data_IF_119199588245
#
_entry.id   IF_119199588245
#
_cell.length_a   1.000
_cell.length_b   1.000
_cell.length_c   1.000
_cell.angle_alpha   90.00
_cell.angle_beta   90.00
_cell.angle_gamma   90.00
#
_symmetry.space_group_name_H-M   'P 1'
#
loop_
_entity.id
_entity.type
_entity.pdbx_description
1 polymer ?
#
# COMPACT_ATOMS: atom_id res chain seq x y z
N UNK A 1 -20.05 3.85 -18.65
CA UNK A 1 -18.70 4.21 -17.72
C UNK A 1 -17.49 2.96 -18.20
N UNK A 2 -16.64 3.24 -18.79
CA UNK A 2 -15.66 2.62 -19.02
C UNK A 2 -14.75 1.60 -18.24
N UNK A 3 -14.22 0.63 -18.81
CA UNK A 3 -14.05 -1.10 -17.76
C UNK A 3 -13.24 -0.61 -17.24
N UNK A 4 -11.71 0.66 -18.09
CA UNK A 4 -10.57 1.25 -16.95
C UNK A 4 -10.90 2.46 -15.99
N UNK A 5 -11.94 3.25 -16.27
CA UNK A 5 -12.19 3.48 -15.28
C UNK A 5 -12.92 3.31 -13.76
N UNK A 6 -13.71 2.01 -14.40
CA UNK A 6 -14.17 0.58 -13.30
C UNK A 6 -13.17 0.19 -12.70
N UNK A 7 -12.09 -0.19 -13.39
CA UNK A 7 -10.68 -1.06 -12.84
C UNK A 7 -10.24 -0.02 -12.00
N UNK A 8 -9.89 1.43 -12.22
CA UNK A 8 -9.15 2.40 -11.11
C UNK A 8 -9.88 3.01 -10.04
N UNK A 9 -11.64 2.82 -10.27
CA UNK A 9 -12.59 3.01 -9.34
C UNK A 9 -12.37 1.78 -8.02
N UNK A 10 -12.24 0.69 -8.27
CA UNK A 10 -12.04 -0.33 -7.56
C UNK A 10 -11.32 -0.77 -6.69
N UNK A 11 -10.26 -0.70 -7.61
CA UNK A 11 -8.51 -0.68 -7.01
C UNK A 11 -8.41 0.50 -5.82
N UNK A 12 -8.71 1.91 -6.07
CA UNK A 12 -8.75 2.59 -5.25
C UNK A 12 -9.11 2.96 -4.26
N UNK A 13 -10.42 2.43 -4.15
CA UNK A 13 -11.61 1.88 -3.11
C UNK A 13 -11.41 1.09 -2.28
N UNK A 14 -10.56 -0.78 -3.02
CA UNK A 14 -9.98 -1.47 -2.34
C UNK A 14 -8.60 -1.39 -1.47
N UNK A 15 -7.96 -0.13 -2.08
CA UNK A 15 -6.51 -0.32 -0.96
C UNK A 15 -7.24 0.68 -0.35
N UNK A 16 -8.48 1.61 -0.05
CA UNK A 16 -8.68 2.63 0.94
C UNK A 16 -9.39 2.03 2.21
N UNK A 17 -9.89 0.87 1.72
CA UNK A 17 -10.90 -0.34 2.71
C UNK A 17 -9.65 -1.14 3.26
N UNK A 18 -8.60 -1.88 2.48
CA UNK A 18 -7.64 -2.78 3.54
C UNK A 18 -6.87 -2.12 4.32
N UNK A 19 -6.20 -0.26 3.71
CA UNK A 19 -5.63 0.51 4.65
C UNK A 19 -6.63 1.07 5.98
N UNK A 20 -8.14 1.04 5.71
CA UNK A 20 -8.75 1.01 6.54
C UNK A 20 -8.63 0.17 7.80
N UNK A 21 -8.39 -1.01 7.33
CA UNK A 21 -8.10 -2.00 9.13
C UNK A 21 -6.98 -2.11 9.41
N UNK A 22 -5.47 -1.07 8.38
CA UNK A 22 -4.51 -1.11 9.34
C UNK A 22 -4.67 0.29 10.27
N UNK A 23 -5.35 1.24 9.88
CA UNK A 23 -5.93 2.45 10.63
C UNK A 23 -7.13 2.01 12.15
N UNK A 24 -7.98 0.97 11.60
CA UNK A 24 -9.24 1.12 12.65
C UNK A 24 -7.51 0.06 13.80
N UNK A 25 -7.36 -1.03 13.69
CA UNK A 25 -5.95 -1.35 14.86
C UNK A 25 -5.36 -0.26 15.51
N UNK A 26 -4.50 1.09 14.47
CA UNK A 26 -3.95 1.75 15.20
C UNK A 26 -4.47 3.02 15.99
N UNK A 27 -5.58 3.55 15.51
CA UNK A 27 -6.60 4.19 16.21
C UNK A 27 -7.28 3.48 17.33
N UNK A 28 -7.27 2.01 17.46
CA UNK A 28 -7.80 1.10 18.81
C UNK A 28 -6.38 1.18 19.86
N UNK A 29 -5.38 1.23 19.67
CA UNK A 29 -4.35 0.80 20.44
C UNK A 29 -3.84 2.23 20.96
N UNK A 30 -4.12 3.16 20.05
CA UNK A 30 -4.17 5.11 20.71
C UNK A 30 -5.38 5.38 21.73
N UNK A 31 -6.49 4.85 21.35
CA UNK A 31 -7.65 5.11 22.17
C UNK A 31 -7.62 4.43 23.50
N UNK A 32 -7.34 3.08 23.56
CA UNK A 32 -7.07 2.27 24.63
C UNK A 32 -5.78 2.74 25.23
N UNK A 33 -4.64 2.88 24.62
CA UNK A 33 -3.42 3.26 25.47
C UNK A 33 -3.65 4.78 26.33
N UNK A 34 -4.49 5.74 25.84
CA UNK A 34 -5.17 6.84 26.03
C UNK A 34 -6.05 6.56 27.45
N UNK A 35 -6.64 5.66 27.33
CA UNK A 35 -8.16 5.74 28.35
C UNK A 35 -7.38 4.68 29.46
N UNK A 36 -6.27 3.98 29.20
CA UNK A 36 -5.68 3.01 30.41
C UNK A 36 -4.37 3.31 31.02
N UNK A 37 -3.60 4.63 30.36
CA UNK A 37 -2.02 4.71 30.27
C UNK A 37 -1.59 3.97 30.63
N UNK A 38 -1.50 2.73 29.51
CA UNK A 38 -0.78 0.99 29.59
C UNK A 38 -0.35 0.92 28.30
N UNK A 39 0.72 0.68 27.41
CA UNK A 39 1.41 0.36 25.90
C UNK A 39 1.53 -1.21 26.36
N UNK A 40 1.12 -2.16 24.99
CA UNK A 40 1.22 -3.38 25.05
C UNK A 40 2.53 -3.78 25.05
N UNK A 41 3.58 -3.21 24.60
CA UNK A 41 4.65 -3.04 24.05
C UNK A 41 5.97 -2.87 25.98
N UNK A 42 6.36 -3.64 25.86
CA UNK A 42 7.27 -4.00 27.00
C UNK A 42 8.47 -3.30 26.71
N UNK A 43 9.40 -2.59 27.41
CA UNK A 43 10.31 -1.59 27.33
C UNK A 43 9.94 -1.07 26.58
N UNK A 44 9.48 0.09 25.74
CA UNK A 44 9.07 1.16 25.75
C UNK A 44 7.92 2.30 26.27
N UNK A 45 7.93 3.16 26.30
CA UNK A 45 7.39 4.17 27.94
C UNK A 45 5.81 4.22 26.89
N UNK A 46 4.47 4.53 27.41
CA UNK A 46 3.66 4.42 26.51
C UNK A 46 3.39 5.83 26.21
N UNK A 47 4.14 6.91 26.65
CA UNK A 47 4.27 8.22 26.37
C UNK A 47 4.59 7.88 24.18
N UNK A 48 6.01 7.34 24.12
CA UNK A 48 6.33 7.25 23.32
C UNK A 48 5.65 6.15 22.20
N UNK A 49 5.03 5.16 22.42
CA UNK A 49 4.30 4.12 21.90
C UNK A 49 2.78 5.28 21.42
N UNK A 50 2.01 5.96 22.34
CA UNK A 50 1.32 6.94 21.89
C UNK A 50 1.64 7.84 20.43
N UNK A 51 2.61 8.45 20.80
CA UNK A 51 3.44 9.18 19.54
C UNK A 51 3.18 8.50 18.39
N UNK A 52 4.35 6.88 18.32
CA UNK A 52 4.58 6.71 17.17
C UNK A 52 3.57 6.32 16.59
N UNK A 53 2.24 5.19 17.52
CA UNK A 53 1.07 5.08 16.67
C UNK A 53 -0.26 6.04 16.22
N UNK A 54 0.21 7.38 16.47
CA UNK A 54 -0.51 8.22 16.48
C UNK A 54 -0.10 9.14 14.70
N UNK A 55 1.39 9.08 15.06
CA UNK A 55 1.94 9.42 13.37
C UNK A 55 2.00 8.17 12.72
N UNK A 56 1.50 6.98 12.84
CA UNK A 56 1.22 6.03 11.69
C UNK A 56 0.00 5.98 11.13
N UNK A 57 -1.39 6.36 12.48
CA UNK A 57 -2.53 6.94 11.89
C UNK A 57 -2.77 7.96 10.84
N UNK A 58 -1.73 9.09 11.16
CA UNK A 58 -1.51 10.57 10.26
C UNK A 58 -1.05 9.96 9.34
N UNK A 59 0.04 8.93 8.79
CA UNK A 59 0.55 8.39 7.49
C UNK A 59 -0.96 7.29 7.07
N UNK A 60 -1.45 6.59 7.28
CA UNK A 60 -2.35 5.69 6.88
C UNK A 60 -3.72 6.87 7.06
N UNK A 61 -3.98 7.88 6.97
CA UNK A 61 -5.01 8.92 6.47
C UNK A 61 -4.21 9.59 5.30
N UNK A 62 -3.34 9.95 5.26
CA UNK A 62 -2.61 10.65 3.86
C UNK A 62 -2.67 9.14 2.88
N UNK A 63 -2.86 7.79 3.27
CA UNK A 63 -2.01 7.10 2.50
C UNK A 63 -3.81 6.72 1.95
N UNK A 64 -5.03 6.36 2.87
CA UNK A 64 -6.48 6.24 2.52
C UNK A 64 -7.02 7.40 1.51
N UNK A 65 -6.22 9.08 1.93
CA UNK A 65 -6.47 10.17 1.32
C UNK A 65 -5.81 9.97 -0.28
N UNK A 66 -4.94 9.43 -0.35
CA UNK A 66 -4.12 9.17 -1.57
C UNK A 66 -5.21 8.23 -2.48
N UNK A 67 -5.56 7.24 -2.36
CA UNK A 67 -6.59 5.95 -2.59
C UNK A 67 -8.07 6.73 -3.17
N UNK A 68 -8.13 7.14 -2.60
CA UNK A 68 -9.86 8.03 -2.56
C UNK A 68 -9.68 9.21 -3.56
N UNK A 69 -8.22 9.49 -4.06
CA UNK A 69 -7.54 10.76 -4.59
C UNK A 69 -7.44 10.15 -5.98
N UNK A 70 -7.14 8.45 -5.98
CA UNK A 70 -7.04 8.04 -7.34
C UNK A 70 -8.26 7.16 -7.85
N UNK A 71 -9.32 6.91 -7.00
CA UNK A 71 -10.74 6.41 -7.11
C UNK A 71 -11.75 7.21 -7.59
N UNK A 72 -11.30 8.69 -6.99
CA UNK A 72 -12.81 9.35 -7.51
C UNK A 72 -12.68 10.60 -8.42
N UNK A 73 -13.17 10.87 -8.76
CA UNK A 73 -13.34 12.12 -10.26
C UNK A 73 -13.02 13.37 -9.39
N UNK A 74 -12.99 13.85 -8.04
CA UNK A 74 -12.37 15.13 -7.22
C UNK A 74 -10.71 14.57 -7.29
N UNK A 75 -10.35 13.77 -7.62
CA UNK A 75 -9.01 13.48 -7.47
C UNK A 75 -7.82 13.78 -8.30
N UNK A 76 -8.66 14.11 -9.76
CA UNK A 76 -8.70 14.48 -11.15
C UNK A 76 -8.52 15.87 -11.29
N UNK A 77 -9.14 17.35 -10.34
CA UNK A 77 -9.01 18.28 -10.14
C UNK A 77 -7.78 18.72 -9.11
N UNK A 78 -7.41 17.67 -8.39
CA UNK A 78 -6.12 18.07 -7.26
C UNK A 78 -4.74 19.05 -8.15
N UNK A 79 -4.52 19.75 -7.61
CA UNK A 79 -2.60 19.86 -8.16
C UNK A 79 -1.86 18.59 -8.25
N UNK A 80 -1.23 18.84 -9.56
CA UNK A 80 -0.15 17.27 -9.85
C UNK A 80 0.52 17.64 -8.85
N UNK A 81 1.42 17.82 -8.69
CA UNK A 81 2.64 18.07 -7.41
C UNK A 81 2.17 17.16 -6.67
N UNK A 82 1.48 17.46 -4.98
CA UNK A 82 1.05 16.55 -4.32
C UNK A 82 0.65 15.17 -4.57
N UNK A 83 -0.25 14.64 -5.47
CA UNK A 83 -0.22 13.52 -5.64
C UNK A 83 0.51 12.57 -6.37
N UNK A 84 1.62 13.65 -7.29
CA UNK A 84 2.56 13.04 -7.40
C UNK A 84 3.72 12.38 -6.55
N UNK A 85 3.92 13.56 -5.61
CA UNK A 85 4.78 12.84 -4.22
C UNK A 85 4.34 12.28 -3.44
N UNK A 86 3.01 12.38 -2.92
CA UNK A 86 2.71 11.17 -2.16
C UNK A 86 2.48 9.84 -2.84
N UNK A 87 2.18 9.66 -4.54
CA UNK A 87 2.17 8.20 -5.28
C UNK A 87 3.84 8.31 -5.32
N UNK A 88 4.75 8.98 -5.09
CA UNK A 88 6.12 8.54 -5.37
C UNK A 88 6.73 7.89 -3.84
N UNK A 89 6.64 8.67 -2.75
CA UNK A 89 6.62 8.03 -1.70
C UNK A 89 6.07 6.55 -1.62
N UNK A 90 4.57 6.79 -1.62
CA UNK A 90 4.22 5.04 -1.65
C UNK A 90 5.04 3.92 -2.44
N UNK A 91 5.18 4.82 -3.35
CA UNK A 91 6.03 4.05 -4.69
C UNK A 91 7.50 3.53 -4.58
N UNK A 92 8.04 4.48 -3.94
CA UNK A 92 9.34 4.38 -3.41
C UNK A 92 9.19 3.57 -2.23
N UNK A 93 8.66 3.36 -1.17
CA UNK A 93 8.35 2.46 -0.31
C UNK A 93 8.02 1.08 -0.96
N UNK A 94 7.08 0.90 -1.88
CA UNK A 94 6.91 -0.37 -2.57
C UNK A 94 8.17 -0.93 -3.12
N UNK A 95 8.88 -0.79 -4.03
CA UNK A 95 10.12 -0.73 -4.25
C UNK A 95 10.96 -1.15 -3.44
N UNK A 96 11.71 -0.67 -2.18
CA UNK A 96 12.39 -1.23 -1.04
C UNK A 96 11.83 -2.25 -0.43
N UNK A 97 10.26 -2.31 -0.09
CA UNK A 97 9.99 -3.03 0.88
C UNK A 97 9.78 -4.69 0.31
N UNK A 98 10.10 -5.08 -1.29
CA UNK A 98 9.12 -6.36 -1.88
C UNK A 98 10.93 -6.71 -1.81
N UNK A 99 11.95 -6.61 -2.47
CA UNK A 99 12.86 -6.94 -2.05
C UNK A 99 13.95 -7.82 -0.81
N UNK A 100 13.06 -7.11 0.62
CA UNK A 100 13.42 -7.15 1.63
C UNK A 100 12.54 -8.58 2.27
N UNK A 101 11.45 -8.62 1.72
CA UNK A 101 10.52 -9.42 1.86
C UNK A 101 10.82 -10.60 1.41
N UNK A 102 11.06 -10.35 0.28
CA UNK A 102 11.62 -11.59 -0.51
C UNK A 102 12.56 -12.18 0.25
N UNK A 103 13.39 -12.08 0.70
CA UNK A 103 15.07 -12.27 1.23
C UNK A 103 14.60 -12.49 2.43
N UNK A 104 13.87 -11.96 2.85
CA UNK A 104 13.05 -12.43 4.64
C UNK A 104 12.79 -14.02 4.46
N UNK A 105 11.69 -14.05 3.21
CA UNK A 105 11.02 -15.34 3.23
C UNK A 105 11.99 -16.21 2.69
N UNK A 106 12.95 -16.27 2.18
CA UNK A 106 14.18 -16.97 1.62
C UNK A 106 15.12 -17.34 2.96
N UNK A 107 15.41 -16.85 3.25
CA UNK A 107 16.29 -16.53 4.89
C UNK A 107 15.54 -17.50 5.28
N UNK A 108 14.77 -17.08 5.70
CA UNK A 108 13.57 -18.16 6.78
C UNK A 108 13.48 -19.07 6.67
N UNK A 109 12.89 -19.64 5.71
CA UNK A 109 13.17 -21.03 5.32
C UNK A 109 11.09 -21.92 5.84
N UNK A 110 10.62 -21.16 5.58
CA UNK A 110 9.06 -21.84 5.36
C UNK A 110 8.73 -21.19 6.67
N UNK A 111 9.34 -20.57 7.39
CA UNK A 111 8.56 -19.38 8.99
C UNK A 111 8.30 -18.36 8.38
N UNK A 112 6.95 -17.78 8.11
CA UNK A 112 7.01 -16.72 7.43
C UNK A 112 7.37 -15.34 8.44
N UNK A 113 8.57 -14.99 7.55
CA UNK A 113 8.98 -13.84 8.57
C UNK A 113 8.45 -12.36 8.74
N UNK A 114 7.56 -12.83 9.58
CA UNK A 114 7.79 -11.35 11.09
C UNK A 114 8.13 -11.97 12.19
N UNK A 115 9.27 -11.07 12.66
CA UNK A 115 9.96 -11.56 13.78
C UNK A 115 8.96 -11.98 14.76
N UNK A 116 8.36 -12.81 15.30
CA UNK A 116 7.74 -13.25 16.36
C UNK A 116 8.70 -14.23 17.57
N UNK A 117 9.60 -13.04 17.82
CA UNK A 117 9.95 -13.07 19.36
C UNK A 117 8.81 -13.41 20.61
N UNK A 118 8.60 -15.10 20.67
CA UNK A 118 7.97 -14.82 22.21
C UNK A 118 8.49 -14.25 23.28
N UNK A 119 7.85 -13.21 23.68
CA UNK A 119 7.84 -12.10 24.63
C UNK A 119 7.26 -10.62 24.13
N UNK A 120 5.66 -10.77 24.90
CA UNK A 120 4.53 -9.57 24.48
C UNK A 120 4.39 -8.92 23.51
N UNK A 121 4.73 -9.64 22.23
CA UNK A 121 3.60 -8.86 20.47
C UNK A 121 2.41 -8.45 20.94
N UNK A 122 1.40 -7.91 20.29
CA UNK A 122 0.38 -7.91 20.05
C UNK A 122 -0.61 -9.48 19.36
N UNK A 123 -1.92 -9.30 19.54
CA UNK A 123 -2.34 -10.79 19.35
C UNK A 123 -2.17 -10.94 17.76
N UNK A 124 -2.16 -12.44 17.49
CA UNK A 124 -1.60 -12.67 16.03
C UNK A 124 -2.65 -12.30 14.82
N UNK A 125 -3.97 -12.01 15.55
CA UNK A 125 -5.08 -11.82 14.31
C UNK A 125 -4.52 -10.00 13.99
N UNK A 126 -3.81 -9.01 14.93
CA UNK A 126 -3.58 -7.88 14.45
C UNK A 126 -2.75 -7.70 14.02
N UNK A 127 -1.82 -8.56 13.67
CA UNK A 127 -0.87 -8.58 12.65
C UNK A 127 -1.33 -8.94 11.16
N UNK A 128 -2.18 -10.16 10.98
CA UNK A 128 -2.83 -10.33 10.09
C UNK A 128 -3.58 -9.04 9.49
N UNK A 129 -4.46 -8.38 10.41
CA UNK A 129 -5.39 -6.93 10.23
C UNK A 129 -3.86 -6.26 9.14
N UNK A 130 -3.10 -6.17 10.03
CA UNK A 130 -1.94 -4.75 9.61
C UNK A 130 -1.44 -5.25 8.14
N UNK A 131 -0.78 -6.61 7.94
CA UNK A 131 -0.56 -7.36 6.60
C UNK A 131 -1.32 -7.08 6.00
N UNK A 132 -2.65 -7.48 5.97
CA UNK A 132 -3.27 -7.49 4.76
C UNK A 132 -3.90 -5.70 4.33
N UNK A 133 -3.53 -5.37 5.28
CA UNK A 133 -4.02 -3.55 5.17
C UNK A 133 -2.84 -2.83 4.32
N UNK A 134 -1.69 -3.34 4.16
CA UNK A 134 -0.71 -2.54 3.71
C UNK A 134 -0.24 -3.42 2.49
N UNK A 135 -0.72 -4.76 2.25
CA UNK A 135 -1.02 -5.42 0.97
C UNK A 135 -2.04 -4.90 0.03
N UNK A 136 -2.66 -5.09 0.65
CA UNK A 136 -4.17 -4.52 -0.11
C UNK A 136 -4.03 -3.14 -0.81
N UNK A 137 -3.57 -2.43 0.14
CA UNK A 137 -3.26 -0.88 -0.17
C UNK A 137 -2.03 -0.79 -1.14
N UNK A 138 -1.02 -1.73 -1.18
CA UNK A 138 0.32 -1.72 -1.94
C UNK A 138 -0.31 -1.91 -3.66
N UNK A 139 -1.22 -3.05 -3.45
CA UNK A 139 -1.46 -3.58 -4.54
C UNK A 139 -2.93 -2.52 -5.45
N UNK A 140 -3.49 -2.13 -4.67
CA UNK A 140 -4.46 -1.03 -5.10
C UNK A 140 -4.05 0.35 -5.82
N UNK A 141 -2.48 0.87 -4.87
CA UNK A 141 -2.13 1.99 -5.77
C UNK A 141 -1.49 1.38 -6.35
N UNK A 142 -0.58 -0.01 -7.08
CA UNK A 142 -0.09 -0.11 -8.22
C UNK A 142 -0.82 -0.54 -9.46
N UNK A 143 -1.95 -0.81 -9.01
CA UNK A 143 -3.23 -0.67 -10.07
C UNK A 143 -3.79 0.66 -10.73
N UNK A 144 -4.56 1.79 -9.82
CA UNK A 144 -5.08 2.53 -9.52
C UNK A 144 -4.26 4.13 -10.24
N UNK A 145 -2.88 4.42 -9.81
CA UNK A 145 -2.08 5.41 -9.93
C UNK A 145 -1.74 4.87 -11.35
N UNK A 146 -1.41 3.91 -11.76
CA UNK A 146 -1.31 4.30 -14.03
C UNK A 146 -2.56 4.46 -14.18
N UNK A 147 -3.36 4.12 -13.98
CA UNK A 147 -5.08 4.08 -15.02
C UNK A 147 -5.25 5.78 -14.36
N UNK A 148 -5.12 6.23 -12.98
CA UNK A 148 -5.34 7.79 -12.91
C UNK A 148 -4.27 8.55 -13.80
N UNK A 149 -2.90 8.34 -13.69
CA UNK A 149 -2.60 8.86 -14.98
C UNK A 149 -2.60 8.98 -16.52
N UNK A 150 -2.89 7.68 -16.20
CA UNK A 150 -3.51 7.53 -18.24
C UNK A 150 -4.39 8.44 -18.63
N UNK A 151 -5.85 8.70 -17.52
CA UNK A 151 -7.14 9.58 -17.79
C UNK A 151 -6.34 10.67 -17.46
N UNK A 152 -5.24 11.48 -16.91
CA UNK A 152 -5.38 12.49 -16.46
C UNK A 152 -4.12 13.42 -17.41
N UNK A 153 -3.22 12.47 -18.01
CA UNK A 153 -2.33 13.11 -18.81
C UNK A 153 -1.99 12.04 -20.14
N UNK A 154 -3.81 11.71 -20.98
CA UNK A 154 -3.36 10.96 -21.91
C UNK A 154 -2.25 11.20 -23.13
N UNK A 155 -2.15 12.65 -23.22
CA UNK A 155 -1.23 13.05 -24.46
C UNK A 155 0.19 13.10 -24.00
N UNK A 156 0.51 12.93 -22.77
CA UNK A 156 1.80 12.62 -21.85
C UNK A 156 2.18 10.72 -22.02
N UNK A 157 1.58 10.67 -21.95
CA UNK A 157 1.57 8.72 -21.58
C UNK A 157 1.18 8.24 -22.95
N UNK A 158 0.78 8.61 -24.29
CA UNK A 158 0.53 8.23 -25.45
C UNK A 158 1.71 8.18 -26.33
N UNK A 159 2.53 10.05 -26.42
CA UNK A 159 3.18 10.14 -27.55
C UNK A 159 4.63 9.56 -27.29
N UNK A 160 4.76 8.86 -26.62
CA UNK A 160 6.22 7.99 -27.01
C UNK A 160 6.03 6.62 -26.91
N UNK A 161 5.07 6.10 -25.77
CA UNK A 161 4.59 4.39 -25.39
C UNK A 161 3.49 3.88 -26.71
N UNK A 162 2.79 4.87 -27.56
CA UNK A 162 2.45 4.76 -28.46
C UNK A 162 2.71 3.89 -29.30
N UNK A 163 4.42 4.45 -30.15
CA UNK A 163 5.28 4.12 -31.01
C UNK A 163 5.67 2.39 -30.10
N UNK A 164 6.13 2.69 -29.00
CA UNK A 164 6.50 1.32 -28.44
C UNK A 164 4.94 0.05 -28.11
N UNK A 165 4.07 0.23 -28.38
CA UNK A 165 2.46 -0.55 -28.71
C UNK A 165 2.53 -0.68 -29.76
N UNK A 166 3.04 -0.01 -31.18
CA UNK A 166 3.14 -0.51 -32.19
C UNK A 166 4.36 -1.31 -32.55
N UNK A 167 5.66 -1.68 -31.90
CA UNK A 167 6.35 -2.79 -31.42
C UNK A 167 5.45 -4.05 -30.24
N UNK A 168 4.71 -4.46 -31.02
CA UNK A 168 3.92 -5.70 -30.17
C UNK A 168 4.57 -6.45 -29.07
N UNK A 169 4.32 -5.70 -28.05
CA UNK A 169 5.35 -6.05 -26.93
C UNK A 169 5.65 -7.59 -26.75
N UNK A 170 6.31 -8.40 -26.73
CA UNK A 170 6.23 -10.13 -26.92
C UNK A 170 5.87 -10.71 -25.80
N UNK A 171 4.78 -11.78 -26.05
CA UNK A 171 4.29 -11.96 -24.64
C UNK A 171 5.54 -12.80 -23.70
N UNK A 172 6.38 -13.06 -24.04
CA UNK A 172 7.43 -13.44 -22.87
C UNK A 172 7.58 -12.02 -22.18
N UNK A 173 7.26 -10.86 -22.29
CA UNK A 173 7.87 -9.34 -21.50
C UNK A 173 6.50 -9.62 -20.53
N UNK A 174 4.99 -9.73 -21.04
CA UNK A 174 3.75 -10.02 -20.10
C UNK A 174 3.85 -11.29 -19.43
N UNK A 175 4.70 -12.12 -19.88
CA UNK A 175 4.90 -12.96 -19.06
C UNK A 175 5.70 -12.93 -17.93
N UNK A 176 6.74 -12.46 -18.64
CA UNK A 176 8.00 -12.20 -16.97
C UNK A 176 7.25 -11.26 -16.34
N UNK A 177 6.56 -10.02 -16.55
CA UNK A 177 5.71 -9.26 -15.73
C UNK A 177 4.63 -10.47 -14.51
N UNK A 178 3.96 -11.14 -15.12
CA UNK A 178 2.96 -12.02 -14.46
C UNK A 178 3.83 -12.81 -14.02
N UNK A 179 5.19 -13.56 -14.12
CA UNK A 179 5.56 -14.60 -13.44
C UNK A 179 6.04 -13.93 -12.25
N UNK A 180 7.24 -12.50 -12.35
CA UNK A 180 7.45 -12.08 -11.23
C UNK A 180 6.47 -11.64 -10.42
N UNK A 181 5.43 -11.45 -10.84
CA UNK A 181 4.07 -11.20 -9.97
C UNK A 181 3.70 -12.30 -9.44
N UNK A 182 3.85 -14.01 -9.95
CA UNK A 182 3.01 -15.01 -9.87
C UNK A 182 4.84 -16.31 -8.62
N UNK A 183 5.71 -15.70 -8.70
CA UNK A 183 6.50 -16.12 -8.24
C UNK A 183 6.81 -14.93 -6.80
N UNK A 184 6.10 -13.98 -6.97
CA UNK A 184 5.60 -13.39 -5.83
C UNK A 184 4.96 -13.93 -4.84
N UNK A 185 4.17 -15.25 -5.14
CA UNK A 185 3.06 -15.81 -5.01
C UNK A 185 3.43 -17.47 -4.34
N UNK A 186 4.83 -17.96 -4.39
CA UNK A 186 5.44 -19.05 -4.05
C UNK A 186 6.67 -18.76 -3.31
#
# INVERSE_FOLDING_TARGET
>A
MDGRTRARRWAGFGAAGTLGMYLLVKVVWVVVALATGRSPMHGMGTGAWIVLNTLTVGMAVVGIGLALALACDWGLRLPAAPVLLFAWIAGGLLISAVPFSLLGSLLSGGDGGGGGSDDGGPPSWEGLLIMAGFAGMAVGVAIALPLYLRERWPRALTGRVGALRAARVPWPVMAAGAAIAAADLY
#
